data_IF_771517629778
#
_entry.id   IF_771517629778
#
_cell.length_a   1.000
_cell.length_b   1.000
_cell.length_c   1.000
_cell.angle_alpha   90.00
_cell.angle_beta   90.00
_cell.angle_gamma   90.00
#
_symmetry.space_group_name_H-M   'P 1'
#
loop_
_entity.id
_entity.type
_entity.pdbx_description
1 polymer ?
#
# COMPACT_ATOMS: atom_id res chain seq x y z
N UNK A 1 -4.16 -5.65 -4.28
CA UNK A 1 -3.94 -6.85 -5.00
C UNK A 1 -4.46 -7.40 -6.52
N UNK A 2 -5.82 -6.66 -7.43
CA UNK A 2 -5.73 -6.58 -8.32
C UNK A 2 -4.60 -6.29 -9.47
N UNK A 3 -4.04 -5.67 -8.92
CA UNK A 3 -3.22 -4.81 -9.77
C UNK A 3 -1.83 -6.16 -9.88
N UNK A 4 -1.28 -6.05 -8.30
CA UNK A 4 -0.06 -7.45 -8.31
C UNK A 4 -0.66 -8.61 -9.57
N UNK A 5 -1.85 -9.12 -9.07
CA UNK A 5 -2.77 -9.84 -10.36
C UNK A 5 -2.15 -9.71 -12.06
N UNK A 6 -2.83 -8.37 -11.98
CA UNK A 6 -2.45 -7.83 -13.56
C UNK A 6 -1.31 -7.89 -14.05
N UNK A 7 -0.21 -7.48 -13.15
CA UNK A 7 1.19 -7.86 -13.87
C UNK A 7 1.88 -9.01 -13.66
N UNK A 8 1.02 -9.76 -13.84
CA UNK A 8 1.42 -11.30 -13.21
C UNK A 8 2.41 -12.09 -12.33
N UNK A 9 2.44 -11.45 -11.19
CA UNK A 9 2.84 -11.44 -9.93
C UNK A 9 3.41 -13.12 -9.55
N UNK A 10 4.56 -13.56 -9.85
CA UNK A 10 4.74 -15.15 -9.47
C UNK A 10 4.81 -15.18 -8.39
N UNK A 11 3.87 -16.17 -7.36
CA UNK A 11 3.82 -16.35 -5.98
C UNK A 11 4.79 -17.29 -5.26
N UNK A 12 5.35 -18.40 -6.75
CA UNK A 12 6.45 -19.38 -6.07
C UNK A 12 7.16 -18.61 -5.15
N UNK A 13 7.05 -19.66 -3.69
CA UNK A 13 8.30 -19.15 -3.04
C UNK A 13 7.67 -18.01 -1.96
N UNK A 14 7.02 -17.15 -1.96
CA UNK A 14 6.34 -16.25 -1.32
C UNK A 14 5.20 -16.49 -0.81
N UNK A 15 4.75 -16.01 0.44
CA UNK A 15 3.48 -15.94 1.22
C UNK A 15 2.53 -14.68 0.93
N UNK A 16 1.61 -14.67 0.31
CA UNK A 16 0.81 -13.53 0.12
C UNK A 16 -0.40 -13.80 1.15
N UNK A 17 -0.34 -12.89 1.22
CA UNK A 17 -1.59 -12.28 2.62
C UNK A 17 -2.38 -11.39 1.96
N UNK A 18 -4.07 -11.14 2.04
CA UNK A 18 -5.04 -10.19 1.96
C UNK A 18 -6.33 -10.32 2.54
N UNK A 19 -7.04 -9.11 3.33
CA UNK A 19 -8.68 -9.70 3.62
C UNK A 19 -9.39 -9.29 2.67
N UNK A 20 -9.44 -10.73 2.34
CA UNK A 20 -10.22 -11.04 0.86
C UNK A 20 -11.85 -11.53 1.50
N UNK A 21 -12.22 -11.52 2.84
CA UNK A 21 -13.55 -12.25 3.19
C UNK A 21 -14.52 -11.24 2.69
N UNK A 22 -14.22 -10.08 3.19
CA UNK A 22 -15.37 -8.70 2.96
C UNK A 22 -14.46 -7.69 2.12
N UNK A 23 -13.38 -8.17 2.35
CA UNK A 23 -12.75 -7.34 1.18
C UNK A 23 -12.80 -5.42 1.40
N UNK A 24 -12.32 -4.99 2.63
CA UNK A 24 -13.02 -3.64 3.28
C UNK A 24 -11.37 -3.19 3.78
N UNK A 25 -11.32 -1.95 4.09
CA UNK A 25 -10.04 -1.46 4.07
C UNK A 25 -9.29 -1.07 5.44
N UNK A 26 -10.80 -1.42 5.97
CA UNK A 26 -10.58 -1.27 7.72
C UNK A 26 -9.26 -2.22 8.19
N UNK A 27 -8.36 -1.86 9.17
CA UNK A 27 -7.01 -2.78 9.73
C UNK A 27 -6.78 -3.39 8.94
N UNK A 28 -5.47 -2.46 7.65
CA UNK A 28 -5.03 -2.88 6.61
C UNK A 28 -3.67 -2.92 6.97
N UNK A 29 -3.21 -2.04 7.77
CA UNK A 29 -2.08 -2.04 8.46
C UNK A 29 -2.16 -2.46 9.62
N UNK A 30 -3.14 -2.64 10.30
CA UNK A 30 -2.65 -3.54 11.64
C UNK A 30 -2.73 -5.12 11.09
N UNK A 31 -3.39 -5.32 10.34
CA UNK A 31 -3.16 -6.70 9.68
C UNK A 31 -1.77 -6.85 9.32
N UNK A 32 -1.35 -6.04 8.15
CA UNK A 32 0.40 -6.15 7.99
C UNK A 32 1.24 -6.27 9.12
N UNK A 33 1.30 -5.46 9.99
CA UNK A 33 2.16 -5.62 11.33
C UNK A 33 1.71 -7.14 12.01
N UNK A 34 0.46 -7.20 12.37
CA UNK A 34 0.35 -9.12 12.90
C UNK A 34 0.69 -10.09 12.13
N UNK A 35 0.58 -9.57 10.79
CA UNK A 35 1.29 -10.78 9.94
C UNK A 35 2.68 -11.00 9.92
N UNK A 36 2.98 -10.07 9.82
CA UNK A 36 4.73 -9.55 9.86
C UNK A 36 5.07 -10.17 11.29
N UNK A 37 4.24 -9.87 13.10
CA UNK A 37 4.90 -10.16 14.01
C UNK A 37 5.11 -12.32 13.92
N UNK A 38 4.02 -12.60 12.90
CA UNK A 38 3.45 -13.71 13.17
C UNK A 38 4.47 -14.67 12.27
N UNK A 39 4.61 -13.90 11.31
CA UNK A 39 5.70 -14.95 10.27
C UNK A 39 7.08 -14.58 10.98
N UNK A 40 8.00 -13.66 11.72
CA UNK A 40 8.75 -13.57 12.26
C UNK A 40 9.48 -14.44 13.41
N UNK A 41 7.80 -15.01 14.23
CA UNK A 41 8.17 -15.69 15.57
C UNK A 41 8.10 -17.21 14.83
N UNK A 42 7.36 -17.45 13.37
CA UNK A 42 7.21 -18.74 12.64
C UNK A 42 8.62 -19.53 12.55
N UNK A 43 9.75 -18.05 12.34
CA UNK A 43 10.85 -18.43 11.40
C UNK A 43 12.36 -18.05 12.39
N UNK A 44 12.18 -17.97 13.89
CA UNK A 44 13.03 -17.30 14.51
C UNK A 44 14.58 -17.86 14.33
N UNK A 45 14.87 -18.78 13.56
CA UNK A 45 16.09 -18.95 12.92
C UNK A 45 16.47 -18.83 11.66
N UNK A 46 15.60 -18.64 10.57
CA UNK A 46 15.48 -17.97 9.52
C UNK A 46 16.12 -16.86 9.50
N UNK A 47 17.07 -15.93 9.60
CA UNK A 47 16.96 -14.40 9.27
C UNK A 47 17.15 -13.92 7.94
N UNK A 48 16.17 -14.34 7.27
CA UNK A 48 15.83 -13.86 5.58
C UNK A 48 15.01 -13.76 5.45
N UNK A 49 13.19 -13.77 5.63
CA UNK A 49 12.28 -13.50 5.33
C UNK A 49 12.41 -11.98 5.65
N UNK A 50 11.37 -11.57 4.51
CA UNK A 50 10.82 -9.95 5.18
C UNK A 50 9.34 -9.94 4.83
N UNK A 51 8.49 -9.06 5.56
CA UNK A 51 7.32 -8.61 5.13
C UNK A 51 7.02 -7.08 4.10
N UNK A 52 6.72 -7.09 3.64
CA UNK A 52 6.45 -6.22 2.45
C UNK A 52 4.57 -5.79 2.29
N UNK A 53 4.02 -5.07 3.11
CA UNK A 53 3.23 -4.78 2.62
C UNK A 53 2.60 -3.62 1.27
N UNK A 54 1.61 -3.90 0.38
CA UNK A 54 1.47 -2.65 -0.69
C UNK A 54 0.20 -2.54 -0.37
N UNK A 55 -0.33 -0.93 0.09
CA UNK A 55 -1.67 -0.48 0.41
C UNK A 55 -1.27 0.98 -0.17
N UNK A 56 -3.17 1.28 -1.24
CA UNK A 56 -3.29 2.63 -1.15
C UNK A 56 -3.68 3.94 0.05
N UNK A 57 -3.32 4.84 -0.55
CA UNK A 57 -3.19 6.11 0.62
C UNK A 57 -4.56 5.98 1.36
N UNK A 58 -5.57 5.82 0.73
CA UNK A 58 -6.98 6.24 1.15
C UNK A 58 -6.97 4.14 1.91
N UNK A 59 -6.74 3.69 2.29
CA UNK A 59 -6.74 2.63 2.79
C UNK A 59 -5.48 2.96 4.30
N UNK A 60 -4.04 3.17 3.68
CA UNK A 60 -3.06 3.78 4.82
C UNK A 60 -3.72 4.73 5.73
N UNK A 61 -4.35 5.82 5.19
CA UNK A 61 -4.77 6.98 5.95
C UNK A 61 -6.59 6.40 6.67
N UNK A 62 -6.64 5.77 6.20
CA UNK A 62 -8.23 5.37 7.18
C UNK A 62 -7.77 4.32 8.24
N UNK A 63 -6.42 3.65 8.14
CA UNK A 63 -6.08 2.47 9.31
C UNK A 63 -4.97 3.10 9.83
N UNK A 64 -4.42 4.32 9.74
CA UNK A 64 -3.48 4.99 9.99
C UNK A 64 -2.98 4.76 11.49
N UNK A 65 -4.09 4.83 12.56
CA UNK A 65 -4.13 4.50 13.94
C UNK A 65 -3.22 3.21 14.09
N UNK A 66 -3.61 2.41 13.05
CA UNK A 66 -2.59 0.61 13.02
C UNK A 66 -1.11 1.08 13.64
N UNK A 67 -0.82 2.30 12.87
CA UNK A 67 0.94 2.01 13.08
C UNK A 67 1.22 2.47 14.52
N UNK A 68 0.10 2.86 15.40
CA UNK A 68 0.57 2.97 17.09
C UNK A 68 0.88 1.75 17.60
N UNK A 69 2.40 1.61 17.73
CA UNK A 69 2.77 0.14 18.71
C UNK A 69 3.22 0.64 19.96
N UNK A 70 2.67 0.51 21.27
CA UNK A 70 3.34 1.11 22.34
C UNK A 70 4.49 0.44 22.65
N UNK A 71 5.49 1.44 23.19
CA UNK A 71 7.14 1.31 23.78
C UNK A 71 7.21 -0.18 24.11
N UNK A 72 6.53 -0.92 25.11
CA UNK A 72 6.50 -2.02 25.52
C UNK A 72 6.06 -3.28 24.28
N UNK A 73 5.49 -2.88 24.04
CA UNK A 73 4.38 -3.85 22.92
C UNK A 73 5.54 -4.60 21.67
N UNK A 74 5.41 -5.54 21.14
CA UNK A 74 6.20 -6.49 20.14
C UNK A 74 6.05 -5.72 18.65
N UNK A 75 7.07 -4.90 18.24
CA UNK A 75 6.95 -4.63 17.25
C UNK A 75 7.73 -5.07 15.86
N UNK A 76 7.39 -5.44 14.53
CA UNK A 76 8.15 -6.21 13.77
C UNK A 76 9.29 -5.84 13.31
N UNK A 77 9.97 -6.93 12.96
CA UNK A 77 11.92 -6.81 12.59
C UNK A 77 12.28 -6.31 11.36
N UNK A 78 11.38 -6.51 10.64
CA UNK A 78 11.46 -6.07 9.56
C UNK A 78 10.23 -5.75 8.34
N UNK A 79 9.28 -5.18 8.51
CA UNK A 79 8.21 -4.89 7.63
C UNK A 79 8.29 -3.61 7.24
N UNK A 80 8.03 -3.62 5.81
CA UNK A 80 8.03 -1.73 4.67
C UNK A 80 6.60 -2.31 4.17
N UNK A 81 6.11 -1.36 4.76
CA UNK A 81 4.84 -0.63 4.13
C UNK A 81 5.16 0.29 2.79
N UNK A 82 4.39 -0.18 1.73
CA UNK A 82 4.46 1.17 0.29
C UNK A 82 3.36 1.01 0.23
N UNK A 83 3.39 2.73 0.32
CA UNK A 83 1.95 3.23 0.10
C UNK A 83 1.91 3.64 -0.95
N UNK A 84 0.96 3.63 -1.99
CA UNK A 84 0.79 4.17 -3.57
C UNK A 84 0.01 4.99 -3.80
N UNK A 85 0.59 6.14 -3.26
CA UNK A 85 -0.66 7.15 -2.93
C UNK A 85 -0.70 8.50 -4.27
N UNK A 86 -2.03 8.24 -5.11
CA UNK A 86 -3.12 8.52 -6.54
C UNK A 86 -3.82 10.11 -5.76
N UNK A 87 -3.25 9.97 -4.72
CA UNK A 87 -3.96 11.31 -3.57
C UNK A 87 -5.70 10.40 -4.06
N UNK A 88 -5.89 9.63 -3.55
CA UNK A 88 -6.91 9.23 -3.66
C UNK A 88 -7.74 8.00 -4.45
N UNK A 89 -8.49 7.42 -4.47
CA UNK A 89 -9.76 6.28 -4.85
C UNK A 89 -9.56 6.15 -6.54
N UNK A 90 -7.94 6.13 -7.50
CA UNK A 90 -8.03 5.91 -8.30
C UNK A 90 -8.52 4.37 -9.46
N UNK A 91 -8.87 3.41 -8.45
CA UNK A 91 -9.47 2.35 -9.00
C UNK A 91 -10.95 2.61 -9.48
N UNK A 92 -11.91 3.70 -9.17
CA UNK A 92 -12.83 4.31 -9.69
C UNK A 92 -12.69 5.00 -10.80
N UNK A 93 -11.65 5.09 -11.37
CA UNK A 93 -11.88 5.75 -12.97
C UNK A 93 -11.75 4.75 -13.75
N UNK A 94 -11.62 3.63 -13.35
CA UNK A 94 -12.07 1.70 -13.89
C UNK A 94 -13.70 1.74 -14.01
N UNK A 95 -14.13 2.69 -13.41
CA UNK A 95 -15.97 2.52 -13.08
C UNK A 95 -16.52 3.70 -14.61
N UNK A 96 -18.15 3.00 -14.77
CA UNK A 96 -18.67 4.40 -15.53
C UNK A 96 -18.85 5.45 -14.67
N UNK A 97 -18.32 5.50 -13.57
CA UNK A 97 -18.30 6.83 -12.97
C UNK A 97 -17.41 7.65 -13.20
N UNK A 98 -16.37 7.37 -13.55
CA UNK A 98 -15.25 8.20 -13.88
C UNK A 98 -15.45 8.75 -15.20
N UNK A 99 -16.12 8.50 -16.17
CA UNK A 99 -16.23 9.16 -17.37
C UNK A 99 -15.98 10.14 -17.96
N UNK A 100 -15.65 11.07 -18.36
CA UNK A 100 -15.26 12.52 -18.41
C UNK A 100 -16.45 13.03 -18.01
N UNK A 101 -17.85 12.60 -18.43
CA UNK A 101 -19.03 13.23 -18.61
C UNK A 101 -19.41 13.24 -16.97
N UNK A 102 -18.62 12.79 -16.42
CA UNK A 102 -18.92 12.50 -14.75
C UNK A 102 -17.80 13.05 -13.73
N UNK A 103 -16.58 13.95 -14.48
CA UNK A 103 -15.67 14.27 -13.54
C UNK A 103 -16.34 14.98 -12.18
N UNK A 104 -16.89 15.83 -12.85
CA UNK A 104 -17.39 16.89 -11.28
C UNK A 104 -17.97 15.88 -10.24
N UNK A 105 -18.80 14.79 -10.19
CA UNK A 105 -19.38 14.15 -9.41
C UNK A 105 -18.44 13.08 -8.84
N UNK A 106 -17.79 12.87 -9.53
CA UNK A 106 -16.79 11.84 -9.66
C UNK A 106 -15.61 11.71 -8.79
N UNK A 107 -15.11 12.88 -8.79
CA UNK A 107 -13.89 13.36 -8.58
C UNK A 107 -13.91 13.63 -7.05
N UNK A 108 -15.36 14.18 -7.11
CA UNK A 108 -15.87 14.50 -5.71
C UNK A 108 -16.23 13.46 -4.53
N UNK A 109 -16.67 12.46 -5.24
CA UNK A 109 -17.48 11.54 -4.73
C UNK A 109 -15.93 10.13 -3.96
N UNK A 110 -15.59 9.71 -5.36
CA UNK A 110 -14.52 8.82 -5.70
C UNK A 110 -13.47 9.19 -6.20
N UNK A 111 -13.27 9.93 -6.51
CA UNK A 111 -11.35 10.56 -6.59
C UNK A 111 -11.11 11.14 -4.82
N UNK A 112 -12.02 11.40 -4.74
CA UNK A 112 -11.86 12.25 -2.85
C UNK A 112 -10.18 12.25 -2.59
N UNK A 113 -9.58 13.35 -3.44
CA UNK A 113 -8.27 14.31 -2.95
C UNK A 113 -8.01 14.83 -1.46
N UNK A 114 -7.33 14.39 -1.34
CA UNK A 114 -7.69 14.09 0.80
C UNK A 114 -6.31 15.33 1.16
N UNK A 115 -5.08 15.24 0.16
CA UNK A 115 -4.21 15.86 0.63
C UNK A 115 -3.23 15.63 1.84
N UNK A 116 -4.26 14.66 2.48
CA UNK A 116 -3.27 14.49 3.51
C UNK A 116 -1.69 13.77 3.39
N UNK A 117 -0.89 14.71 4.53
CA UNK A 117 0.03 14.54 4.44
C UNK A 117 0.58 13.19 5.30
N UNK A 118 1.17 12.25 4.24
CA UNK A 118 1.34 10.51 4.71
C UNK A 118 2.92 10.53 5.72
N UNK A 119 3.72 11.37 5.49
CA UNK A 119 4.83 11.69 6.18
C UNK A 119 4.41 12.40 7.50
N UNK A 120 3.34 13.19 7.92
CA UNK A 120 3.04 13.89 9.11
C UNK A 120 2.37 12.70 9.74
N UNK A 121 1.40 11.93 8.97
CA UNK A 121 0.62 10.48 9.99
C UNK A 121 2.01 9.92 10.50
N UNK A 122 2.57 9.40 9.28
CA UNK A 122 4.13 8.40 10.03
C UNK A 122 4.49 9.08 11.23
N UNK A 123 4.66 10.36 11.13
CA UNK A 123 5.41 11.27 12.10
C UNK A 123 4.80 11.29 13.67
N UNK A 124 3.63 11.35 13.54
CA UNK A 124 2.40 11.44 15.01
C UNK A 124 2.48 10.11 15.18
N UNK A 125 2.82 8.99 14.65
CA UNK A 125 3.25 7.40 15.16
C UNK A 125 4.79 6.83 15.40
N UNK A 126 5.35 8.14 15.43
CA UNK A 126 7.11 8.09 15.28
C UNK A 126 7.38 6.90 14.51
N UNK A 127 7.02 6.41 13.13
CA UNK A 127 7.48 5.41 12.31
C UNK A 127 8.03 6.14 11.20
N UNK A 128 9.18 5.26 10.69
CA UNK A 128 10.20 6.01 9.78
C UNK A 128 9.29 6.00 8.29
N UNK A 129 9.33 7.12 7.76
CA UNK A 129 8.88 7.16 6.63
C UNK A 129 9.76 7.83 5.70
N UNK A 130 9.63 7.75 4.38
CA UNK A 130 10.70 8.09 3.10
C UNK A 130 9.45 8.19 2.21
N UNK A 131 9.22 9.32 1.39
CA UNK A 131 8.82 9.88 -0.23
C UNK A 131 9.65 9.17 -1.14
N UNK A 132 9.77 8.17 -2.00
CA UNK A 132 10.69 7.86 -2.98
C UNK A 132 10.05 7.71 -4.26
N UNK A 133 10.65 7.61 -5.44
CA UNK A 133 10.34 7.48 -7.11
C UNK A 133 9.97 6.10 -7.00
N UNK A 134 9.12 5.59 -8.21
CA UNK A 134 9.05 4.29 -8.30
C UNK A 134 10.12 3.41 -8.68
N UNK A 135 11.35 3.73 -9.32
CA UNK A 135 12.19 3.67 -10.17
C UNK A 135 13.41 3.70 -8.95
N UNK A 136 13.41 3.93 -7.87
CA UNK A 136 13.92 4.14 -6.76
C UNK A 136 13.70 2.68 -5.68
N UNK A 137 12.15 2.38 -5.94
CA UNK A 137 11.76 1.12 -4.79
C UNK A 137 12.20 0.19 -4.37
N UNK A 138 12.96 -0.35 -5.42
CA UNK A 138 13.69 -1.89 -5.93
C UNK A 138 15.02 -2.01 -5.02
N UNK A 139 16.03 -0.80 -4.88
CA UNK A 139 16.67 -0.49 -4.05
C UNK A 139 16.12 -0.20 -2.68
N UNK A 140 15.65 0.92 -2.23
CA UNK A 140 15.04 0.90 -1.43
C UNK A 140 14.70 -0.08 -0.55
N UNK A 141 14.06 -1.31 -0.94
CA UNK A 141 13.24 -2.24 -0.62
C UNK A 141 14.43 -3.37 -0.08
N UNK A 142 15.83 -3.00 -0.74
CA UNK A 142 17.00 -4.17 -0.06
C UNK A 142 17.55 -3.30 0.43
N UNK A 143 17.41 -1.95 1.08
CA UNK A 143 18.13 -1.45 1.69
C UNK A 143 18.39 -2.11 3.38
N UNK A 144 19.28 -2.14 4.38
CA UNK A 144 18.99 -2.97 5.27
C UNK A 144 17.83 -2.19 6.07
N UNK A 145 16.85 -2.11 6.70
CA UNK A 145 15.70 -1.43 7.37
C UNK A 145 15.30 -2.37 8.69
N UNK A 146 16.00 -1.98 9.70
CA UNK A 146 15.42 -2.61 11.42
C UNK A 146 14.52 -2.02 11.86
N UNK A 147 13.30 -3.07 11.73
CA UNK A 147 11.85 -2.71 12.46
C UNK A 147 11.27 -2.41 10.92
N UNK A 148 9.80 -1.57 11.60
CA UNK A 148 8.80 -0.82 10.57
C UNK A 148 9.66 0.89 9.96
N UNK A 149 9.14 0.51 8.62
CA UNK A 149 8.80 1.64 7.95
C UNK A 149 7.67 2.03 7.17
N UNK A 150 7.82 2.69 6.29
CA UNK A 150 7.08 3.15 5.02
C UNK A 150 7.64 3.86 4.29
N UNK A 151 7.23 3.51 3.44
CA UNK A 151 7.97 4.17 1.53
C UNK A 151 6.88 4.35 0.74
N UNK A 152 6.57 6.19 0.60
CA UNK A 152 5.32 6.32 0.05
C UNK A 152 5.82 6.69 -1.69
N UNK A 153 5.09 6.26 -2.51
CA UNK A 153 5.27 6.51 -4.08
C UNK A 153 4.24 6.96 -4.37
N UNK A 154 4.55 8.44 -4.88
CA UNK A 154 3.40 9.11 -5.34
C UNK A 154 3.56 8.20 -7.21
N UNK A 155 1.65 8.58 -7.33
CA UNK A 155 1.05 7.55 -8.19
C UNK A 155 0.48 8.55 -9.25
N UNK A 156 0.28 9.22 -10.84
CA UNK A 156 -0.68 9.50 -11.28
C UNK A 156 -1.82 8.51 -11.93
N UNK A 157 -2.58 8.94 -11.37
CA UNK A 157 -4.42 8.49 -11.28
C UNK A 157 -4.49 8.75 -12.71
N UNK A 158 -4.69 9.80 -13.04
CA UNK A 158 -5.43 10.55 -14.64
C UNK A 158 -4.67 9.83 -15.84
N UNK A 159 -3.99 9.85 -15.58
CA UNK A 159 -3.69 8.07 -16.90
C UNK A 159 -3.90 6.87 -17.22
N UNK A 160 -4.58 6.34 -15.91
CA UNK A 160 -4.87 5.04 -15.18
C UNK A 160 -5.80 4.49 -16.41
N UNK A 161 -6.88 5.33 -16.82
CA UNK A 161 -7.77 4.78 -17.91
C UNK A 161 -6.89 4.27 -19.67
N UNK A 162 -6.50 5.36 -19.95
CA UNK A 162 -5.29 5.51 -20.49
C UNK A 162 -5.08 4.06 -21.03
N UNK A 163 -4.14 3.76 -20.09
CA UNK A 163 -3.71 2.65 -19.68
C UNK A 163 -3.96 1.28 -19.83
N UNK A 164 -5.32 0.80 -19.25
CA UNK A 164 -6.28 0.11 -19.50
C UNK A 164 -6.81 -0.26 -20.28
N UNK A 165 -7.07 1.12 -21.12
CA UNK A 165 -7.40 1.33 -22.69
C UNK A 165 -6.21 0.42 -23.48
N UNK A 166 -5.28 0.57 -23.54
CA UNK A 166 -4.07 0.66 -24.36
C UNK A 166 -3.83 -1.38 -23.64
N UNK A 167 -3.74 -1.39 -22.41
CA UNK A 167 -3.58 -3.39 -22.48
C UNK A 167 -4.89 -3.48 -23.14
N UNK A 168 -5.81 -3.01 -23.19
CA UNK A 168 -7.48 -4.24 -23.37
C UNK A 168 -6.60 -4.05 -25.07
N UNK A 169 -6.40 -3.11 -26.04
CA UNK A 169 -6.15 -2.86 -27.05
C UNK A 169 -4.98 -3.84 -27.79
N UNK A 170 -4.06 -4.21 -26.96
CA UNK A 170 -3.32 -5.32 -27.54
C UNK A 170 -3.26 -6.66 -27.20
N UNK A 171 -4.35 -6.92 -26.62
CA UNK A 171 -4.95 -8.53 -26.41
C UNK A 171 -5.28 -8.83 -27.56
#
# INVERSE_FOLDING_TARGET
MRDAALVGLSTRGIQVRSNRGVAGIDGTVSTAIGAALAYERAHETAHQGRTIALIGDLTFVHDSSGLLIGPTEPAPQRLTIVVSNDNGGGIFELLEQGDPRFSDVSSRIFGTPHDVDVGALCRAYHVESRQIEVQQLQAALDEPNPGLRVLEVKADRSSLRQLHAAIRAAL
#
